data_IF_075664021363
#
_entry.id   IF_075664021363
#
_cell.length_a   1.000
_cell.length_b   1.000
_cell.length_c   1.000
_cell.angle_alpha   90.00
_cell.angle_beta   90.00
_cell.angle_gamma   90.00
#
_symmetry.space_group_name_H-M   'P 1'
#
loop_
_entity.id
_entity.type
_entity.pdbx_description
1 polymer ?
#
# COMPACT_ATOMS: atom_id res chain seq x y z
N UNK A 1 2.41 13.54 -36.65
CA UNK A 1 2.94 12.73 -36.72
C UNK A 1 3.28 11.60 -35.04
N UNK A 2 2.54 11.72 -33.95
CA UNK A 2 2.30 10.59 -32.70
C UNK A 2 1.23 10.23 -32.53
N UNK A 3 0.11 9.90 -33.45
CA UNK A 3 -1.42 9.88 -33.55
C UNK A 3 -1.70 8.45 -32.22
N UNK A 4 -0.65 8.00 -32.44
CA UNK A 4 -0.96 6.27 -32.33
C UNK A 4 -0.14 6.15 -31.35
N UNK A 5 0.92 7.06 -30.39
CA UNK A 5 1.54 6.47 -29.29
C UNK A 5 0.55 6.51 -27.76
N UNK A 6 0.54 5.31 -27.44
CA UNK A 6 -0.25 5.34 -26.27
C UNK A 6 0.79 5.59 -25.26
N UNK A 7 2.25 5.15 -24.98
CA UNK A 7 3.05 5.02 -24.07
C UNK A 7 4.16 5.85 -24.11
N UNK A 8 4.35 6.39 -23.58
CA UNK A 8 5.56 7.30 -23.37
C UNK A 8 6.46 7.57 -21.62
N UNK A 9 7.65 7.34 -21.96
CA UNK A 9 8.81 6.85 -20.98
C UNK A 9 9.71 8.33 -21.42
N UNK A 10 9.98 9.53 -20.31
CA UNK A 10 11.07 10.28 -20.50
C UNK A 10 12.42 9.04 -20.02
N UNK A 11 13.65 9.79 -20.55
CA UNK A 11 15.10 9.32 -19.98
C UNK A 11 15.08 9.53 -18.53
N UNK A 12 16.31 9.40 -18.12
CA UNK A 12 16.78 9.98 -16.63
C UNK A 12 16.84 11.22 -16.26
N UNK A 13 17.42 11.89 -17.25
CA UNK A 13 17.57 13.39 -16.83
C UNK A 13 16.51 14.29 -17.28
N UNK A 14 15.14 13.96 -17.83
CA UNK A 14 14.54 15.04 -18.16
C UNK A 14 14.15 15.35 -17.26
N UNK A 15 13.64 16.88 -17.23
CA UNK A 15 13.70 18.10 -15.88
C UNK A 15 12.99 19.18 -16.56
N UNK A 16 12.49 19.25 -17.79
CA UNK A 16 12.33 20.50 -18.41
C UNK A 16 10.53 20.68 -17.57
N UNK A 17 10.13 21.58 -17.83
CA UNK A 17 8.79 21.60 -17.52
C UNK A 17 7.79 21.08 -18.56
N UNK A 18 6.45 20.49 -18.40
CA UNK A 18 5.35 19.86 -19.16
C UNK A 18 4.53 21.50 -19.24
N UNK A 19 4.20 21.68 -20.97
CA UNK A 19 3.15 22.57 -21.27
C UNK A 19 1.95 21.88 -21.90
N UNK A 20 1.21 22.41 -21.74
CA UNK A 20 -0.16 22.02 -22.47
C UNK A 20 -0.06 21.71 -23.91
N UNK A 21 0.11 20.15 -24.29
CA UNK A 21 0.52 19.97 -25.93
C UNK A 21 1.27 19.06 -25.90
N UNK A 22 2.24 19.55 -25.35
CA UNK A 22 3.87 18.81 -25.07
C UNK A 22 3.67 17.47 -25.46
N UNK A 23 3.03 16.76 -24.31
CA UNK A 23 2.45 15.02 -24.44
C UNK A 23 1.10 15.21 -25.97
N UNK A 24 1.68 13.86 -26.20
CA UNK A 24 0.25 13.52 -27.58
C UNK A 24 -0.85 13.18 -26.69
N UNK A 25 -1.63 13.34 -27.19
CA UNK A 25 -3.54 12.99 -26.91
C UNK A 25 -3.62 11.93 -26.61
N UNK A 26 -3.04 11.03 -27.42
CA UNK A 26 -2.51 9.41 -27.64
C UNK A 26 -2.52 8.79 -26.70
N UNK A 27 -1.92 9.01 -25.87
CA UNK A 27 -0.81 9.11 -24.63
C UNK A 27 -1.77 8.18 -22.94
N UNK A 28 -1.54 7.09 -23.10
CA UNK A 28 -2.56 6.79 -21.86
C UNK A 28 -1.62 6.23 -20.91
N UNK A 29 -0.12 5.69 -21.65
CA UNK A 29 0.64 5.22 -20.08
C UNK A 29 1.93 6.37 -20.04
N UNK A 30 2.43 7.35 -19.08
CA UNK A 30 3.50 8.86 -18.99
C UNK A 30 4.27 8.15 -17.93
N UNK A 31 5.20 7.84 -17.85
CA UNK A 31 6.54 7.54 -16.83
C UNK A 31 7.15 8.80 -17.06
N UNK A 32 7.46 9.92 -15.83
CA UNK A 32 8.20 11.00 -15.98
C UNK A 32 9.20 10.48 -15.26
N UNK A 33 10.30 11.33 -16.10
CA UNK A 33 12.02 10.96 -15.70
C UNK A 33 11.97 10.91 -14.74
N UNK A 34 13.40 9.97 -13.93
CA UNK A 34 13.88 9.99 -12.86
C UNK A 34 14.83 11.79 -12.07
N UNK A 35 15.05 12.44 -12.66
CA UNK A 35 15.10 13.60 -12.53
C UNK A 35 14.27 14.68 -12.56
N UNK A 36 12.84 14.26 -12.84
CA UNK A 36 11.73 15.11 -12.97
C UNK A 36 11.60 15.75 -11.86
N UNK A 37 11.21 17.23 -11.56
CA UNK A 37 10.69 17.80 -10.36
C UNK A 37 10.07 19.07 -10.69
N UNK A 38 9.72 19.09 -11.39
CA UNK A 38 8.78 20.22 -12.22
C UNK A 38 7.39 20.64 -11.89
N UNK A 39 6.66 21.53 -11.70
CA UNK A 39 5.45 21.89 -11.43
C UNK A 39 4.37 21.39 -12.26
N UNK A 40 3.61 20.34 -12.33
CA UNK A 40 2.73 19.95 -13.33
C UNK A 40 1.51 21.16 -13.03
N UNK A 41 0.90 21.71 -14.05
CA UNK A 41 -0.17 22.62 -13.83
C UNK A 41 -1.16 21.69 -14.81
N UNK A 42 -2.68 22.45 -14.54
CA UNK A 42 -3.42 21.36 -14.95
C UNK A 42 -3.83 21.88 -16.65
N UNK A 43 -3.86 20.88 -17.49
CA UNK A 43 -3.97 20.55 -18.95
C UNK A 43 -2.13 20.42 -19.13
N UNK A 44 -0.82 20.40 -18.42
CA UNK A 44 -0.03 19.75 -19.57
C UNK A 44 -0.03 18.24 -19.13
N UNK A 45 -0.76 17.74 -18.56
CA UNK A 45 -1.03 15.95 -19.21
C UNK A 45 -2.08 16.18 -19.68
N UNK A 46 -2.17 14.81 -20.77
CA UNK A 46 -2.90 14.59 -21.51
C UNK A 46 -4.43 13.97 -20.70
N UNK A 47 -5.60 14.72 -21.69
CA UNK A 47 -6.69 13.86 -20.88
C UNK A 47 -7.05 12.56 -21.13
N UNK A 48 -6.37 12.02 -22.37
CA UNK A 48 -6.21 10.47 -22.19
C UNK A 48 -5.49 9.96 -21.21
N UNK A 49 -4.75 10.44 -19.89
CA UNK A 49 -3.85 9.65 -19.31
C UNK A 49 -4.66 8.80 -18.76
N UNK A 50 -4.28 7.27 -18.38
CA UNK A 50 -5.08 6.09 -17.72
C UNK A 50 -3.70 5.91 -16.12
N UNK A 51 -2.46 5.90 -16.84
CA UNK A 51 -1.16 5.43 -15.57
C UNK A 51 -0.14 6.73 -15.83
N UNK A 52 -0.09 6.97 -14.64
CA UNK A 52 1.04 8.21 -14.43
C UNK A 52 1.96 7.68 -13.47
N UNK A 53 3.39 7.73 -13.67
CA UNK A 53 4.60 7.08 -13.11
C UNK A 53 5.44 8.25 -13.18
N UNK A 54 5.41 8.78 -11.45
CA UNK A 54 6.71 9.82 -11.57
C UNK A 54 7.89 9.61 -11.05
N UNK A 55 8.57 9.98 -11.39
CA UNK A 55 10.27 9.58 -10.93
C UNK A 55 10.89 9.55 -9.71
N UNK A 56 12.02 9.15 -9.46
CA UNK A 56 12.71 8.76 -8.56
C UNK A 56 12.66 10.39 -7.91
N UNK A 57 13.25 11.32 -8.25
CA UNK A 57 13.53 12.75 -7.80
C UNK A 57 12.02 13.90 -7.20
N UNK A 58 10.89 13.42 -7.91
CA UNK A 58 10.26 14.26 -8.03
C UNK A 58 9.38 14.14 -6.74
N UNK A 59 9.63 15.49 -5.92
CA UNK A 59 8.79 16.04 -4.87
C UNK A 59 8.51 17.53 -5.03
N UNK A 60 7.99 18.04 -5.60
CA UNK A 60 7.48 19.64 -6.28
C UNK A 60 6.20 19.35 -5.70
N UNK A 61 5.31 20.33 -5.02
CA UNK A 61 3.71 20.18 -4.60
C UNK A 61 2.75 19.71 -5.87
N UNK A 62 1.63 18.97 -5.50
CA UNK A 62 0.93 19.08 -7.06
C UNK A 62 -0.50 19.76 -6.94
N UNK A 63 -0.72 20.62 -7.41
CA UNK A 63 -1.96 21.51 -7.82
C UNK A 63 -3.26 20.64 -8.12
N UNK A 64 -4.25 21.27 -7.41
CA UNK A 64 -5.89 20.33 -7.53
C UNK A 64 -5.58 20.74 -9.38
N UNK A 65 -6.09 19.34 -9.78
CA UNK A 65 -6.65 19.22 -11.35
C UNK A 65 -4.98 19.12 -12.03
N UNK A 66 -4.14 19.15 -11.67
CA UNK A 66 -2.87 18.51 -12.38
C UNK A 66 -2.77 17.66 -12.81
N UNK A 67 -3.20 16.53 -12.02
CA UNK A 67 -3.36 14.95 -12.87
C UNK A 67 -4.64 14.74 -13.01
N UNK A 68 -5.04 14.57 -14.62
CA UNK A 68 -6.38 14.28 -15.64
C UNK A 68 -7.35 13.26 -14.58
N UNK A 69 -8.78 13.16 -14.58
CA UNK A 69 -9.35 12.96 -14.44
C UNK A 69 -9.63 11.42 -14.59
N UNK A 70 -9.29 10.95 -15.69
CA UNK A 70 -8.61 9.99 -16.65
C UNK A 70 -7.87 8.95 -15.85
N UNK A 71 -7.16 9.30 -14.86
CA UNK A 71 -5.78 8.44 -14.49
C UNK A 71 -6.58 7.68 -13.25
N UNK A 72 -6.07 6.24 -13.65
CA UNK A 72 -6.55 5.14 -12.99
C UNK A 72 -5.53 4.64 -11.75
N UNK A 73 -4.46 4.74 -11.91
CA UNK A 73 -3.44 4.42 -11.19
C UNK A 73 -2.13 5.40 -11.50
N UNK A 74 -1.97 5.87 -10.43
CA UNK A 74 -0.93 6.54 -9.27
C UNK A 74 0.62 6.01 -8.90
N UNK A 75 1.60 5.95 -9.16
CA UNK A 75 2.57 5.50 -8.94
C UNK A 75 3.83 6.79 -8.36
N UNK A 76 3.76 7.26 -7.32
CA UNK A 76 5.14 8.27 -6.82
C UNK A 76 6.54 6.89 -6.41
N UNK A 77 7.52 7.14 -7.17
CA UNK A 77 8.78 6.88 -6.87
C UNK A 77 9.55 6.96 -5.83
N UNK A 78 10.71 6.61 -5.52
CA UNK A 78 11.16 7.41 -3.77
C UNK A 78 10.99 8.63 -3.10
N UNK A 79 11.40 9.77 -3.69
CA UNK A 79 11.35 11.00 -3.04
C UNK A 79 10.25 11.91 -3.00
N UNK A 80 9.19 11.65 -3.22
CA UNK A 80 7.89 12.26 -2.80
C UNK A 80 7.63 12.68 -1.69
N UNK A 81 7.41 13.70 -1.04
CA UNK A 81 6.94 13.41 0.62
C UNK A 81 6.41 14.76 0.84
N UNK A 82 5.67 14.89 -0.02
CA UNK A 82 4.24 16.28 -0.03
C UNK A 82 3.33 15.89 0.55
N UNK A 83 2.72 16.66 1.25
CA UNK A 83 1.37 16.29 1.63
C UNK A 83 0.20 16.36 0.65
N UNK A 84 -0.58 15.10 0.72
CA UNK A 84 -1.66 15.00 0.15
C UNK A 84 -3.08 15.68 1.03
N UNK A 85 -3.56 16.50 0.50
CA UNK A 85 -4.90 17.05 0.86
C UNK A 85 -5.80 16.50 -0.46
N UNK A 86 -7.10 16.96 0.16
CA UNK A 86 -8.56 16.79 -0.50
C UNK A 86 -8.22 17.30 -1.79
N UNK A 87 -8.52 16.17 -3.03
CA UNK A 87 -8.63 17.01 -4.54
C UNK A 87 -7.34 17.01 -5.44
N UNK A 88 -6.20 16.62 -4.43
CA UNK A 88 -4.98 16.26 -5.26
C UNK A 88 -4.66 15.07 -5.85
N UNK A 89 -5.29 14.28 -5.43
CA UNK A 89 -5.63 12.67 -6.04
C UNK A 89 -6.79 12.73 -6.78
N UNK A 90 -6.95 12.69 -8.02
CA UNK A 90 -8.21 12.41 -8.38
C UNK A 90 -9.76 11.41 -8.47
N UNK A 91 -10.61 11.54 -8.00
CA UNK A 91 -12.01 10.29 -7.79
C UNK A 91 -11.56 9.14 -8.78
N UNK A 92 -10.93 9.33 -9.84
CA UNK A 92 -10.86 7.83 -10.90
C UNK A 92 -10.07 7.16 -10.48
N UNK A 93 -8.74 7.32 -9.29
CA UNK A 93 -7.89 6.34 -8.89
C UNK A 93 -8.34 5.31 -8.41
N UNK A 94 -7.89 4.51 -8.89
CA UNK A 94 -7.91 2.75 -8.10
C UNK A 94 -6.98 2.38 -7.33
N UNK A 95 -5.84 2.77 -7.93
CA UNK A 95 -4.34 2.29 -7.23
C UNK A 95 -3.58 3.63 -7.10
N UNK A 96 -2.86 3.33 -6.11
CA UNK A 96 -2.11 4.65 -5.48
C UNK A 96 -0.66 3.62 -4.32
N UNK A 97 0.23 4.15 -5.06
CA UNK A 97 1.78 3.51 -4.35
C UNK A 97 2.59 4.76 -4.50
N UNK A 98 2.68 5.15 -3.20
CA UNK A 98 3.14 6.25 -2.35
C UNK A 98 4.76 5.65 -2.36
N UNK A 99 5.73 7.07 -2.47
CA UNK A 99 7.22 6.64 -2.35
C UNK A 99 7.97 6.45 -1.31
N UNK A 100 8.97 5.83 -1.59
CA UNK A 100 9.94 5.13 -0.33
C UNK A 100 10.19 6.26 1.06
N UNK A 101 10.17 7.29 0.95
CA UNK A 101 10.23 8.59 1.56
C UNK A 101 9.35 9.25 1.91
N UNK A 102 7.90 9.03 1.44
CA UNK A 102 6.33 9.35 2.04
C UNK A 102 6.39 9.38 3.09
N UNK A 103 6.07 10.30 3.74
CA UNK A 103 5.98 10.24 5.76
C UNK A 103 5.25 11.22 6.08
N UNK A 104 4.17 11.90 5.38
CA UNK A 104 3.30 13.10 5.71
C UNK A 104 2.13 12.17 6.29
N UNK A 105 1.38 13.15 7.66
CA UNK A 105 0.24 12.67 8.32
C UNK A 105 -0.77 12.89 7.29
N UNK A 106 -1.76 11.99 7.03
CA UNK A 106 -3.02 11.46 6.56
C UNK A 106 -4.19 12.14 7.04
N UNK A 107 -5.39 12.80 6.30
CA UNK A 107 -6.84 12.96 6.87
C UNK A 107 -7.49 12.64 5.95
N UNK A 108 -9.01 12.82 6.86
CA UNK A 108 -10.06 12.77 5.78
C UNK A 108 -10.28 12.67 4.69
N UNK A 109 -10.15 12.05 3.02
CA UNK A 109 -10.07 12.85 2.12
C UNK A 109 -8.69 13.27 1.44
N UNK A 110 -8.01 12.57 1.82
CA UNK A 110 -6.52 12.49 1.53
C UNK A 110 -6.44 11.67 0.26
N UNK A 111 -6.96 10.74 0.58
CA UNK A 111 -7.05 9.31 -0.32
C UNK A 111 -8.53 9.43 -0.93
N UNK A 112 -8.83 9.79 -1.96
CA UNK A 112 -10.20 9.55 -2.52
C UNK A 112 -10.73 8.35 -2.48
N UNK A 113 -12.34 8.37 -1.95
CA UNK A 113 -13.21 6.93 -1.94
C UNK A 113 -13.30 5.86 -3.18
N UNK A 114 -12.43 6.04 -3.78
CA UNK A 114 -12.06 5.30 -5.27
C UNK A 114 -10.96 4.23 -5.22
N UNK A 115 -10.15 4.78 -4.83
CA UNK A 115 -8.71 4.01 -4.36
C UNK A 115 -9.17 2.84 -3.56
N UNK A 116 -8.76 1.72 -4.66
CA UNK A 116 -8.64 -0.06 -4.27
C UNK A 116 -7.66 -0.23 -3.70
N UNK A 117 -6.36 0.15 -4.01
CA UNK A 117 -5.11 -0.55 -3.66
C UNK A 117 -4.09 0.25 -3.53
N UNK A 118 -3.60 0.76 -2.02
CA UNK A 118 -2.47 1.43 -1.51
C UNK A 118 -1.22 0.67 -1.15
N UNK A 119 -0.26 1.11 -1.77
CA UNK A 119 1.20 0.65 -1.35
C UNK A 119 1.38 2.27 -0.45
N UNK A 120 1.76 2.14 0.89
CA UNK A 120 2.86 2.95 1.49
C UNK A 120 4.46 2.42 1.35
N UNK A 121 4.97 3.74 0.92
CA UNK A 121 6.61 3.36 0.82
C UNK A 121 7.40 2.96 2.29
N UNK A 122 8.70 2.84 2.05
CA UNK A 122 9.26 1.82 3.36
C UNK A 122 9.41 2.81 4.27
N UNK A 123 9.48 4.61 4.41
CA UNK A 123 9.62 5.25 5.41
C UNK A 123 8.21 5.62 5.87
N UNK A 124 7.15 5.18 5.15
CA UNK A 124 5.77 5.61 6.01
C UNK A 124 5.68 5.06 7.75
N UNK A 125 5.46 5.72 8.53
CA UNK A 125 5.15 5.63 9.93
C UNK A 125 4.25 6.38 10.65
N UNK A 126 3.09 7.33 9.72
CA UNK A 126 2.06 7.64 10.70
C UNK A 126 1.07 6.87 11.17
N UNK A 127 0.61 7.53 11.95
CA UNK A 127 -0.65 6.48 12.78
C UNK A 127 -1.86 6.78 11.61
N UNK A 128 -2.50 6.09 11.80
CA UNK A 128 -3.64 5.80 11.13
C UNK A 128 -5.16 6.21 11.65
N UNK A 129 -5.93 7.33 11.91
CA UNK A 129 -6.83 6.70 12.58
C UNK A 129 -8.20 7.05 11.69
N UNK A 130 -9.01 6.26 12.47
CA UNK A 130 -10.53 5.70 11.93
C UNK A 130 -11.32 6.93 10.92
N UNK A 131 -11.34 6.21 9.53
CA UNK A 131 -12.08 6.90 8.44
C UNK A 131 -10.87 7.93 7.37
N UNK A 132 -9.84 7.69 7.61
CA UNK A 132 -8.38 8.67 7.22
C UNK A 132 -8.27 7.66 5.58
N UNK A 133 -8.49 6.22 5.63
CA UNK A 133 -8.47 5.15 4.46
C UNK A 133 -9.88 5.12 4.23
N UNK A 134 -10.07 5.33 2.61
CA UNK A 134 -11.55 4.80 2.67
C UNK A 134 -11.64 3.34 2.65
N UNK A 135 -12.66 3.25 2.46
CA UNK A 135 -14.11 1.69 2.25
C UNK A 135 -14.02 0.90 1.47
N UNK A 136 -13.35 1.37 0.02
CA UNK A 136 -12.84 0.90 -1.23
C UNK A 136 -11.62 0.42 -1.30
N UNK A 137 -10.66 0.51 -0.42
CA UNK A 137 -9.46 -0.28 -0.15
C UNK A 137 -9.50 -1.46 0.41
N UNK A 138 -9.16 -2.65 -0.73
CA UNK A 138 -9.20 -3.75 -0.46
C UNK A 138 -7.81 -4.29 -0.34
N UNK A 139 -6.28 -3.78 -0.82
CA UNK A 139 -5.65 -4.32 0.00
C UNK A 139 -4.75 -3.12 -0.09
N UNK A 140 -4.15 -3.03 1.55
CA UNK A 140 -3.37 -2.50 1.81
C UNK A 140 -2.03 -2.84 2.38
N UNK A 141 -0.56 -2.12 1.88
CA UNK A 141 0.47 -2.75 1.96
C UNK A 141 1.16 -1.67 2.46
N UNK A 142 2.17 -2.20 3.48
CA UNK A 142 3.20 -1.03 4.10
C UNK A 142 4.70 -1.77 4.18
N UNK A 143 5.57 -0.98 3.01
CA UNK A 143 6.67 -1.63 2.84
C UNK A 143 7.82 -1.77 3.74
N UNK A 144 8.12 -0.87 5.03
CA UNK A 144 8.87 -0.62 5.54
C UNK A 144 8.69 -0.85 7.11
N UNK A 145 8.79 0.63 7.12
CA UNK A 145 8.85 0.91 8.81
C UNK A 145 7.65 1.42 9.70
N UNK A 146 6.36 0.88 9.36
CA UNK A 146 4.88 1.10 9.29
C UNK A 146 5.46 0.14 11.01
N UNK A 147 5.12 0.80 12.12
CA UNK A 147 5.20 0.54 13.40
C UNK A 147 4.17 1.29 14.27
N UNK A 148 3.12 1.62 14.07
CA UNK A 148 1.99 2.72 14.80
C UNK A 148 1.25 1.45 15.41
N UNK A 149 0.67 1.09 16.68
CA UNK A 149 -0.41 1.03 17.29
C UNK A 149 -1.67 0.34 15.78
N UNK A 150 -2.78 -0.27 15.90
CA UNK A 150 -3.44 -0.17 15.25
C UNK A 150 -4.63 0.73 15.87
N UNK A 151 -5.21 1.25 15.68
CA UNK A 151 -6.76 1.35 15.80
C UNK A 151 -7.45 1.07 15.93
N UNK A 152 -8.83 0.30 16.86
CA UNK A 152 -9.97 0.14 16.11
C UNK A 152 -10.83 0.56 14.89
N UNK A 153 -10.90 0.13 13.92
CA UNK A 153 -11.56 0.66 12.71
C UNK A 153 -10.14 1.64 11.98
N UNK A 154 -8.89 2.16 12.41
CA UNK A 154 -7.81 2.55 11.66
C UNK A 154 -7.76 1.48 10.08
N UNK A 155 -7.72 0.37 10.08
CA UNK A 155 -7.62 -0.47 8.43
C UNK A 155 -9.35 -0.66 8.50
N UNK A 156 -9.70 -0.22 6.92
CA UNK A 156 -10.96 -0.30 6.49
C UNK A 156 -11.71 -1.81 6.76
N UNK A 157 -13.10 -1.80 6.66
CA UNK A 157 -13.63 -3.87 6.76
C UNK A 157 -13.48 -3.83 5.63
N UNK A 158 -13.86 -3.23 4.45
CA UNK A 158 -13.43 -3.94 2.82
C UNK A 158 -11.80 -4.44 2.71
N UNK A 159 -10.99 -4.40 3.58
CA UNK A 159 -9.14 -4.72 3.24
C UNK A 159 -9.75 -6.51 3.50
N UNK A 160 -9.21 -6.79 2.40
CA UNK A 160 -8.94 -8.43 2.30
C UNK A 160 -7.16 -9.24 1.81
N UNK A 161 -6.44 -8.15 1.99
CA UNK A 161 -4.86 -8.26 1.75
C UNK A 161 -4.50 -6.95 2.29
N UNK A 162 -3.94 -7.62 3.81
CA UNK A 162 -3.64 -6.78 4.55
C UNK A 162 -1.43 -7.33 4.81
N UNK A 163 -0.53 -6.47 4.56
CA UNK A 163 0.82 -7.18 4.62
C UNK A 163 1.67 -5.93 5.17
N UNK A 164 2.20 -5.96 6.10
CA UNK A 164 3.27 -5.77 6.76
C UNK A 164 4.66 -5.78 6.59
N UNK A 165 5.56 -5.09 6.12
CA UNK A 165 6.42 -5.69 5.53
C UNK A 165 7.74 -6.17 6.08
N UNK A 166 7.98 -5.15 6.78
CA UNK A 166 9.56 -5.32 8.02
C UNK A 166 9.09 -5.32 9.13
N UNK A 167 8.86 -3.66 9.78
CA UNK A 167 9.48 -3.14 10.63
C UNK A 167 8.07 -3.80 11.97
N UNK A 168 6.78 -3.74 11.54
CA UNK A 168 5.75 -3.89 12.50
C UNK A 168 5.67 -4.87 13.30
N UNK A 169 5.60 -4.35 14.80
CA UNK A 169 5.81 -5.62 15.92
C UNK A 169 5.15 -4.89 17.01
N UNK A 170 3.90 -4.02 16.67
CA UNK A 170 2.98 -3.75 17.71
C UNK A 170 2.05 -4.93 18.03
N UNK A 171 1.85 -4.69 19.40
CA UNK A 171 1.04 -6.00 19.87
C UNK A 171 -1.02 -6.14 18.87
N UNK A 172 -1.24 -6.83 19.36
CA UNK A 172 -2.65 -7.26 18.34
C UNK A 172 -3.67 -7.62 19.57
N UNK A 173 -4.80 -6.97 19.30
CA UNK A 173 -6.14 -7.16 20.05
C UNK A 173 -7.25 -7.62 19.07
N UNK A 174 -8.22 -8.12 19.35
CA UNK A 174 -9.01 -8.92 18.73
C UNK A 174 -10.12 -7.19 18.19
N UNK A 175 -10.16 -7.67 16.73
CA UNK A 175 -10.74 -5.85 16.36
C UNK A 175 -10.11 -5.15 15.70
N UNK A 176 -8.81 -5.23 15.93
CA UNK A 176 -7.16 -4.59 15.23
C UNK A 176 -7.15 -4.89 13.71
N UNK A 177 -7.09 -6.21 13.61
CA UNK A 177 -7.48 -6.64 11.94
C UNK A 177 -8.78 -6.55 11.66
N UNK A 178 -9.11 -6.17 10.53
CA UNK A 178 -11.01 -6.83 10.05
C UNK A 178 -11.09 -7.37 9.80
N UNK A 179 -12.10 -7.52 9.51
CA UNK A 179 -13.42 -8.90 9.73
C UNK A 179 -12.84 -9.34 8.73
N UNK A 180 -12.82 -9.26 7.35
CA UNK A 180 -12.60 -9.62 5.79
C UNK A 180 -11.35 -10.09 5.99
N UNK A 181 -10.47 -9.87 6.16
CA UNK A 181 -8.59 -10.15 5.62
C UNK A 181 -8.60 -11.72 5.41
N UNK A 182 -8.15 -12.08 3.98
CA UNK A 182 -7.91 -12.83 3.89
C UNK A 182 -6.69 -13.26 3.51
N UNK A 183 -5.94 -12.80 3.48
CA UNK A 183 -4.05 -12.82 3.47
C UNK A 183 -3.73 -11.86 4.31
N UNK A 184 -3.29 -12.00 5.42
CA UNK A 184 -2.36 -11.02 6.37
C UNK A 184 -0.63 -11.95 6.18
N UNK A 185 0.16 -10.87 6.13
CA UNK A 185 1.11 -10.60 5.81
C UNK A 185 2.18 -10.06 7.28
N UNK A 186 2.87 -10.93 8.08
CA UNK A 186 3.46 -10.33 9.33
C UNK A 186 4.76 -10.47 8.77
N UNK A 187 5.62 -9.12 8.63
CA UNK A 187 7.07 -9.43 8.10
C UNK A 187 8.34 -9.56 8.58
N UNK A 188 9.32 -9.06 8.73
CA UNK A 188 10.64 -9.57 8.87
C UNK A 188 10.48 -9.29 10.90
N UNK A 189 10.70 -8.24 11.11
CA UNK A 189 10.32 -8.38 12.62
C UNK A 189 9.38 -8.38 13.63
N UNK A 190 8.16 -8.60 13.14
CA UNK A 190 6.98 -8.71 13.76
C UNK A 190 7.34 -10.05 15.01
N UNK A 191 7.33 -10.00 15.93
CA UNK A 191 7.26 -11.27 16.95
C UNK A 191 6.53 -11.08 18.59
N UNK A 192 5.37 -10.62 18.44
CA UNK A 192 4.27 -10.37 19.19
C UNK A 192 3.22 -11.91 19.35
N UNK A 193 3.23 -12.29 20.58
CA UNK A 193 2.78 -13.12 20.77
C UNK A 193 1.09 -12.96 20.01
N UNK A 194 0.69 -14.25 19.27
CA UNK A 194 -0.76 -14.09 18.85
C UNK A 194 -1.82 -14.99 19.97
N UNK A 195 -2.90 -13.98 20.25
CA UNK A 195 -3.65 -15.03 21.33
C UNK A 195 -5.51 -15.08 20.26
N UNK A 196 -5.62 -15.90 20.86
CA UNK A 196 -6.90 -16.53 20.02
C UNK A 196 -7.84 -15.18 19.62
N UNK A 197 -8.31 -14.92 18.91
CA UNK A 197 -8.69 -13.45 18.36
C UNK A 197 -8.45 -12.74 17.83
N UNK A 198 -6.76 -12.68 17.86
CA UNK A 198 -6.30 -11.37 16.97
C UNK A 198 -6.44 -12.12 15.97
N UNK A 199 -6.33 -12.65 14.96
CA UNK A 199 -6.20 -13.21 13.23
C UNK A 199 -8.13 -13.20 13.51
N UNK A 200 -8.54 -12.65 12.58
CA UNK A 200 -9.92 -12.58 12.01
C UNK A 200 -9.83 -14.28 11.61
N UNK A 201 -11.44 -14.68 12.02
CA UNK A 201 -12.17 -16.19 11.04
C UNK A 201 -11.94 -15.51 9.71
N UNK A 202 -12.00 -14.93 8.92
CA UNK A 202 -12.15 -14.81 7.58
C UNK A 202 -10.46 -15.53 7.20
N UNK A 203 -9.36 -15.16 7.29
CA UNK A 203 -8.19 -15.54 7.20
C UNK A 203 -7.63 -16.90 6.90
N UNK A 204 -7.76 -17.02 5.19
CA UNK A 204 -7.09 -18.27 4.75
C UNK A 204 -5.76 -18.47 4.57
N UNK A 205 -5.06 -17.22 4.50
CA UNK A 205 -3.47 -17.72 4.40
C UNK A 205 -2.80 -16.20 5.44
N UNK A 206 -2.11 -16.74 6.31
CA UNK A 206 -1.04 -15.99 7.07
C UNK A 206 0.82 -16.30 6.67
N UNK A 207 1.05 -15.13 6.72
CA UNK A 207 2.70 -15.64 6.44
C UNK A 207 3.14 -14.87 8.02
N UNK A 208 4.01 -15.55 8.80
CA UNK A 208 4.78 -15.27 9.83
C UNK A 208 6.34 -15.07 9.26
N UNK A 209 7.05 -13.54 9.46
CA UNK A 209 8.09 -13.58 8.88
C UNK A 209 9.24 -14.17 9.74
N UNK A 210 10.37 -13.51 8.99
CA UNK A 210 11.71 -13.92 9.88
C UNK A 210 12.04 -14.26 11.31
N UNK A 211 11.65 -12.63 11.94
CA UNK A 211 11.91 -12.53 12.86
C UNK A 211 10.66 -13.01 14.52
N UNK A 212 9.41 -14.19 13.73
CA UNK A 212 8.89 -14.20 14.58
C UNK A 212 9.24 -15.75 15.23
N UNK A 213 9.02 -15.91 16.67
CA UNK A 213 9.48 -16.68 17.57
C UNK A 213 8.97 -17.92 18.67
N UNK A 214 7.87 -16.38 18.86
CA UNK A 214 6.94 -16.63 19.96
C UNK A 214 6.01 -18.03 20.04
N UNK A 215 5.71 -18.61 20.61
CA UNK A 215 4.67 -19.69 20.65
C UNK A 215 4.05 -19.41 20.22
N UNK A 216 3.32 -20.91 19.07
CA UNK A 216 1.50 -20.30 19.10
C UNK A 216 0.70 -21.10 19.99
N UNK A 217 -0.21 -20.65 20.25
CA UNK A 217 -1.23 -21.51 21.49
C UNK A 217 -2.37 -22.49 20.80
N UNK A 218 -2.67 -23.00 21.55
CA UNK A 218 -4.24 -23.61 20.65
C UNK A 218 -5.44 -22.27 20.76
N UNK A 219 -5.45 -21.84 19.40
CA UNK A 219 -6.84 -20.80 18.83
C UNK A 219 -6.07 -19.84 18.30
N UNK A 220 -4.91 -19.58 18.36
CA UNK A 220 -4.03 -18.32 18.24
C UNK A 220 -3.93 -18.04 16.09
N UNK A 221 -4.30 -19.04 15.75
CA UNK A 221 -4.64 -18.81 14.25
C UNK A 221 -5.79 -19.80 13.95
N UNK A 222 -6.87 -19.24 13.22
CA UNK A 222 -8.50 -19.49 13.24
C UNK A 222 -8.15 -20.71 12.45
N UNK A 223 -9.30 -21.76 12.50
CA UNK A 223 -9.74 -22.66 11.84
C UNK A 223 -9.83 -22.53 10.36
N UNK A 224 -10.28 -20.96 9.78
CA UNK A 224 -10.47 -20.60 8.45
C UNK A 224 -9.01 -20.61 7.79
N UNK A 225 -7.92 -20.75 8.41
CA UNK A 225 -6.08 -20.54 7.61
C UNK A 225 -6.07 -22.32 7.02
N UNK A 226 -5.80 -22.22 5.65
CA UNK A 226 -5.23 -23.31 5.14
C UNK A 226 -4.00 -23.47 4.93
N UNK A 227 -3.33 -22.22 4.24
CA UNK A 227 -1.94 -22.17 4.38
C UNK A 227 -1.56 -21.25 5.87
N UNK A 228 -0.22 -21.31 5.90
CA UNK A 228 1.17 -20.68 7.09
C UNK A 228 2.21 -20.83 6.17
N UNK A 229 2.67 -19.51 6.53
CA UNK A 229 4.65 -19.80 5.57
C UNK A 229 4.91 -18.92 6.78
N UNK A 230 6.35 -19.74 7.14
CA UNK A 230 7.13 -19.22 7.95
C UNK A 230 8.61 -19.21 7.31
N UNK A 231 9.09 -17.92 7.61
CA UNK A 231 9.68 -17.78 6.91
C UNK A 231 11.25 -17.89 7.54
N UNK A 232 11.14 -18.15 8.74
CA UNK A 232 12.47 -18.57 9.19
C UNK A 232 12.13 -20.09 9.96
N UNK A 233 12.89 -21.06 9.45
CA UNK A 233 13.59 -22.52 9.18
C UNK A 233 13.91 -23.31 10.82
N UNK A 234 14.31 -22.02 11.54
CA UNK A 234 15.13 -22.80 12.69
C UNK A 234 14.88 -22.61 14.16
N UNK A 235 13.76 -22.22 14.49
CA UNK A 235 13.08 -21.09 15.43
C UNK A 235 11.88 -21.21 16.24
N UNK A 236 11.34 -22.28 15.68
CA UNK A 236 10.05 -22.92 16.05
C UNK A 236 9.66 -23.94 16.52
N UNK A 237 9.60 -24.22 17.90
CA UNK A 237 9.09 -25.21 18.54
C UNK A 237 7.17 -25.25 18.50
N UNK A 238 7.25 -25.88 17.30
CA UNK A 238 5.48 -25.61 16.65
C UNK A 238 5.17 -27.12 18.11
N UNK A 239 3.54 -26.62 18.22
CA UNK A 239 3.17 -27.26 19.25
C UNK A 239 1.99 -27.76 17.98
N UNK A 240 2.47 -28.83 17.47
CA UNK A 240 0.91 -29.18 16.43
C UNK A 240 -0.21 -29.50 16.79
N UNK A 241 -0.68 -29.34 18.12
CA UNK A 241 -1.64 -28.82 18.55
C UNK A 241 -2.47 -27.08 18.48
N UNK A 242 -1.32 -25.92 18.51
CA UNK A 242 -1.70 -24.92 18.13
C UNK A 242 -2.21 -24.54 16.48
N UNK A 243 -1.33 -25.51 15.30
CA UNK A 243 -1.80 -25.60 14.33
C UNK A 243 -3.31 -25.79 13.50
N UNK A 244 -4.66 -25.23 13.21
CA UNK A 244 -5.65 -25.76 12.85
C UNK A 244 -6.02 -27.12 12.16
N UNK A 245 -6.66 -27.75 12.21
CA UNK A 245 -6.90 -29.16 11.31
C UNK A 245 -6.80 -28.68 9.81
N UNK A 246 -7.11 -27.61 9.90
CA UNK A 246 -7.63 -27.13 7.82
C UNK A 246 -6.58 -26.43 7.09
N UNK A 247 -5.18 -26.40 8.11
CA UNK A 247 -3.94 -26.31 7.34
C UNK A 247 -3.56 -27.13 6.26
N UNK A 248 -3.53 -26.86 5.02
CA UNK A 248 -3.17 -28.13 3.93
C UNK A 248 -1.70 -27.61 3.57
N UNK A 249 -0.98 -26.57 3.56
CA UNK A 249 -0.07 -26.12 3.50
C UNK A 249 0.35 -25.05 4.04
N UNK A 250 2.29 -25.86 4.64
CA UNK A 250 2.82 -25.14 5.16
C UNK A 250 4.36 -25.55 4.78
N UNK A 251 4.70 -24.02 4.77
CA UNK A 251 5.90 -23.94 4.12
C UNK A 251 6.86 -23.50 5.35
N UNK A 252 7.87 -23.67 5.28
CA UNK A 252 9.26 -23.36 6.10
C UNK A 252 10.56 -22.78 5.28
#
# INVERSE_FOLDING_TARGET
LLSSLETLSFGFQFDQPLSQCSIPHSVKHLTLSSDFDQIINKGDLPSSLERLVFGYSFNTPLNEGSIPSSVTSITFSNCFNQPLTKGLIPQSVKILKLGEFFNQPLFEGSIPPSVEIINFGKYFNQPLSPGILPSSVVELTFLGQFNQPLEARSIPHSVEILAFSDNFNQPLKPGDIPPYVKTLIFGYHFNQPLKPGDIPHSTETITLGYGFTQPLIQGSIPPSVTTIIFSNKKTQKLSLKAIPSTAKVMTF
#
